data_IF_398123932993
#
_entry.id   IF_398123932993
#
_cell.length_a   1.000
_cell.length_b   1.000
_cell.length_c   1.000
_cell.angle_alpha   90.00
_cell.angle_beta   90.00
_cell.angle_gamma   90.00
#
_symmetry.space_group_name_H-M   'P 1'
#
loop_
_entity.id
_entity.type
_entity.pdbx_description
1 polymer ?
#
# COMPACT_ATOMS: atom_id res chain seq x y z
N UNK A 1 27.30 15.91 1.18
CA UNK A 1 26.38 17.05 1.94
C UNK A 1 25.00 15.68 1.32
N UNK A 2 24.95 14.67 1.53
CA UNK A 2 23.71 14.09 1.13
C UNK A 2 23.11 13.30 2.15
N UNK A 3 23.40 13.47 3.16
CA UNK A 3 22.55 12.64 4.46
C UNK A 3 21.42 13.34 4.87
N UNK A 4 21.52 14.67 4.41
CA UNK A 4 20.26 15.38 5.13
C UNK A 4 19.00 15.42 4.20
N UNK A 5 19.39 14.74 3.17
CA UNK A 5 17.90 14.19 2.44
C UNK A 5 17.07 13.01 2.76
N UNK A 6 18.13 12.05 2.75
CA UNK A 6 18.06 10.64 3.24
C UNK A 6 17.75 10.58 4.40
N UNK A 7 18.22 11.44 5.20
CA UNK A 7 17.60 11.69 7.00
C UNK A 7 16.12 11.95 7.28
N UNK A 8 15.32 12.67 6.25
CA UNK A 8 14.12 13.31 6.43
C UNK A 8 13.23 12.43 5.66
N UNK A 9 14.31 11.75 4.84
CA UNK A 9 12.97 10.46 4.17
C UNK A 9 12.65 9.57 4.97
N UNK A 10 13.55 8.89 5.83
CA UNK A 10 13.50 7.75 6.39
C UNK A 10 12.78 8.41 8.11
N UNK A 11 12.73 9.53 8.47
CA UNK A 11 12.02 10.00 9.38
C UNK A 11 10.12 10.16 9.04
N UNK A 12 10.13 10.34 7.78
CA UNK A 12 9.08 10.54 6.98
C UNK A 12 8.30 9.06 6.86
N UNK A 13 9.08 8.22 6.78
CA UNK A 13 8.83 7.05 6.18
C UNK A 13 8.34 6.71 7.96
N UNK A 14 9.15 6.52 8.95
CA UNK A 14 9.08 5.93 10.25
C UNK A 14 7.42 6.78 10.98
N UNK A 15 7.41 7.62 10.73
CA UNK A 15 6.09 8.82 11.02
C UNK A 15 4.81 8.12 10.41
N UNK A 16 4.79 7.87 9.11
CA UNK A 16 3.70 7.07 8.66
C UNK A 16 3.84 5.60 8.40
N UNK A 17 4.63 4.84 9.12
CA UNK A 17 4.47 3.34 9.69
C UNK A 17 3.72 3.36 10.65
N UNK A 18 4.27 4.52 11.87
CA UNK A 18 3.67 4.63 13.11
C UNK A 18 2.47 4.79 12.93
N UNK A 19 1.86 5.87 12.19
CA UNK A 19 0.23 5.79 12.05
C UNK A 19 -0.67 4.85 11.04
N UNK A 20 0.26 3.75 10.80
CA UNK A 20 -0.39 2.81 10.36
C UNK A 20 -1.26 1.65 11.44
N UNK A 21 -1.01 2.24 12.14
CA UNK A 21 -1.43 1.50 13.59
C UNK A 21 -2.05 2.42 14.74
N UNK A 22 -2.43 3.20 14.16
CA UNK A 22 -3.39 4.39 14.99
C UNK A 22 -4.58 3.75 15.17
N UNK A 23 -5.39 4.40 16.25
CA UNK A 23 -6.78 3.87 16.43
C UNK A 23 -8.05 4.02 15.66
N UNK A 24 -7.68 4.91 15.26
CA UNK A 24 -8.29 5.68 14.17
C UNK A 24 -8.22 5.00 12.79
N UNK A 25 -9.06 4.31 11.92
CA UNK A 25 -8.63 3.98 10.62
C UNK A 25 -9.06 4.48 9.58
N UNK A 26 -9.43 5.94 10.48
CA UNK A 26 -9.09 7.27 9.24
C UNK A 26 -7.59 7.74 9.47
N UNK A 27 -7.17 7.70 10.06
CA UNK A 27 -5.51 7.80 10.12
C UNK A 27 -5.04 6.53 9.23
N UNK A 28 -5.33 5.83 9.55
CA UNK A 28 -4.27 4.42 9.33
C UNK A 28 -4.19 4.38 7.66
N UNK A 29 -5.83 4.82 7.00
CA UNK A 29 -5.59 4.63 5.52
C UNK A 29 -5.14 5.88 5.35
N UNK A 30 -5.08 7.30 5.73
CA UNK A 30 -4.34 8.84 5.11
C UNK A 30 -2.61 8.24 5.08
N UNK A 31 -2.36 7.38 6.17
CA UNK A 31 -1.03 7.11 6.15
C UNK A 31 -0.44 6.23 5.36
N UNK A 32 -1.11 5.22 5.08
CA UNK A 32 -1.04 4.54 3.54
C UNK A 32 -0.98 5.09 2.19
N UNK A 33 -2.12 6.20 2.50
CA UNK A 33 -2.50 6.98 1.08
C UNK A 33 -0.74 7.99 0.65
N UNK A 34 -0.30 8.40 1.86
CA UNK A 34 0.83 9.30 1.97
C UNK A 34 2.09 8.76 2.22
N UNK A 35 2.07 7.37 2.33
CA UNK A 35 3.22 6.54 2.19
C UNK A 35 3.44 6.15 0.88
N UNK A 36 2.24 5.52 0.26
CA UNK A 36 2.15 5.36 -1.56
C UNK A 36 2.56 6.34 -2.27
N UNK A 37 2.39 7.42 -1.66
CA UNK A 37 2.29 8.89 -2.90
C UNK A 37 4.27 8.92 -2.73
N UNK A 38 4.69 8.70 -1.45
CA UNK A 38 6.36 8.75 -1.29
C UNK A 38 7.05 7.95 -2.55
N UNK A 39 6.21 7.01 -3.48
CA UNK A 39 6.62 5.80 -4.29
C UNK A 39 8.15 5.32 -3.79
N UNK A 40 8.55 5.11 -2.39
CA UNK A 40 9.30 4.80 -2.03
C UNK A 40 9.01 3.16 -2.03
N UNK A 41 9.81 1.98 -2.65
CA UNK A 41 9.32 0.64 -2.62
C UNK A 41 9.55 0.11 -1.03
N UNK A 42 10.50 0.23 -0.23
CA UNK A 42 10.43 0.20 0.97
C UNK A 42 8.86 0.00 1.42
N UNK A 43 8.09 1.01 1.51
CA UNK A 43 6.59 0.72 1.76
C UNK A 43 5.66 -0.41 1.52
N UNK A 44 6.47 -1.12 0.92
CA UNK A 44 5.28 -2.03 0.18
C UNK A 44 5.33 -2.92 0.61
N UNK A 45 5.95 -3.57 1.40
CA UNK A 45 5.88 -4.51 2.77
C UNK A 45 4.78 -4.56 4.42
N UNK A 46 5.06 -3.23 4.66
CA UNK A 46 3.61 -2.51 5.09
C UNK A 46 2.89 -2.37 5.10
N UNK A 47 2.29 -1.94 3.94
CA UNK A 47 1.22 -1.90 3.43
C UNK A 47 0.36 -2.98 2.99
N UNK A 48 1.13 -4.06 2.17
CA UNK A 48 0.62 -5.69 2.24
C UNK A 48 0.45 -5.89 3.25
N UNK A 49 0.75 -5.94 5.01
CA UNK A 49 0.23 -6.01 6.00
C UNK A 49 -1.30 -5.35 6.56
N UNK A 50 -1.40 -4.14 5.58
CA UNK A 50 -2.50 -3.41 6.07
C UNK A 50 -4.01 -3.82 4.63
N UNK A 51 -3.17 -4.85 4.39
CA UNK A 51 -4.44 -5.96 3.62
C UNK A 51 -5.22 -6.71 4.53
N UNK A 52 -4.52 -6.81 5.67
CA UNK A 52 -5.49 -7.50 6.85
C UNK A 52 -5.89 -6.56 8.02
N UNK A 53 -5.99 -5.67 7.85
CA UNK A 53 -6.54 -4.63 8.91
C UNK A 53 -8.36 -5.04 9.29
N UNK A 54 -8.87 -4.29 10.33
CA UNK A 54 -10.46 -4.87 10.56
C UNK A 54 -11.40 -3.54 9.78
N UNK A 55 -10.69 -2.76 9.70
CA UNK A 55 -11.56 -1.66 8.63
C UNK A 55 -11.65 -1.98 7.14
N UNK A 56 -12.30 -2.43 6.58
CA UNK A 56 -12.54 -2.39 5.28
C UNK A 56 -11.87 -0.99 4.06
N UNK A 57 -12.14 -0.20 4.68
CA UNK A 57 -11.80 1.44 3.97
C UNK A 57 -10.24 1.08 3.94
N UNK A 58 -9.73 0.76 5.31
CA UNK A 58 -7.87 0.31 5.09
C UNK A 58 -7.54 -0.64 4.34
N UNK A 59 -8.58 -1.99 4.50
CA UNK A 59 -7.47 -2.78 3.40
C UNK A 59 -7.61 -2.24 1.62
N UNK A 60 -9.12 -1.48 1.84
CA UNK A 60 -9.35 -1.05 0.25
C UNK A 60 -8.58 0.28 -0.19
N UNK A 61 -8.26 0.65 1.08
CA UNK A 61 -6.49 1.75 0.60
C UNK A 61 -5.86 1.08 0.25
N UNK A 62 -5.17 0.31 0.77
CA UNK A 62 -4.16 -0.63 0.82
C UNK A 62 -4.15 -1.38 -0.37
N UNK A 63 -5.24 -1.83 -0.85
CA UNK A 63 -4.93 -2.64 -2.45
C UNK A 63 -4.80 -1.26 -3.36
N UNK A 64 -5.34 -0.25 -3.00
CA UNK A 64 -5.11 1.08 -3.93
C UNK A 64 -3.80 1.10 -4.47
N UNK A 65 -3.07 1.38 -3.00
CA UNK A 65 -1.78 2.09 -2.77
C UNK A 65 -0.59 0.95 -3.51
N UNK A 66 -1.01 -0.37 -3.71
CA UNK A 66 -0.10 -1.94 -4.02
C UNK A 66 0.03 -1.53 -5.24
N UNK A 67 -1.29 -1.31 -6.00
CA UNK A 67 -1.64 -1.07 -7.78
C UNK A 67 -1.00 0.12 -7.94
N UNK A 68 -0.61 1.12 -6.96
CA UNK A 68 0.02 2.86 -7.86
C UNK A 68 1.46 2.35 -7.47
N UNK A 69 1.95 1.71 -6.82
CA UNK A 69 3.37 1.47 -6.49
C UNK A 69 3.78 0.71 -7.92
N UNK A 70 2.98 -0.38 -8.46
CA UNK A 70 3.28 -1.58 -9.10
C UNK A 70 4.12 -2.34 -8.72
N UNK A 71 4.55 -2.96 -7.30
CA UNK A 71 5.85 -3.53 -7.15
C UNK A 71 5.28 -4.96 -7.32
N UNK A 72 5.67 -5.93 -7.98
CA UNK A 72 5.34 -7.57 -8.32
C UNK A 72 5.19 -8.30 -7.11
N UNK A 73 5.99 -7.44 -5.79
CA UNK A 73 5.95 -8.17 -4.77
C UNK A 73 4.41 -8.70 -4.15
N UNK A 74 3.82 -7.14 -4.47
CA UNK A 74 2.47 -7.55 -3.86
C UNK A 74 1.10 -8.26 -4.68
N UNK A 75 1.53 -9.09 -6.15
CA UNK A 75 0.82 -9.89 -6.37
C UNK A 75 0.45 -10.76 -6.01
N UNK A 76 0.68 -11.74 -5.34
CA UNK A 76 0.41 -12.81 -4.49
C UNK A 76 -0.39 -12.38 -3.45
N UNK A 77 -0.14 -11.26 -2.40
CA UNK A 77 -0.75 -11.13 -1.01
C UNK A 77 -2.41 -10.24 -1.91
N UNK A 78 -2.22 -9.49 -3.17
CA UNK A 78 -3.56 -9.32 -3.43
C UNK A 78 -4.34 -10.23 -4.35
N UNK A 79 -3.66 -11.35 -4.53
CA UNK A 79 -4.37 -12.63 -4.61
C UNK A 79 -5.53 -13.39 -3.96
N UNK A 80 -4.98 -13.10 -2.65
CA UNK A 80 -5.21 -13.41 -1.36
C UNK A 80 -6.48 -12.46 -0.87
N UNK A 81 -6.20 -11.48 -1.38
CA UNK A 81 -7.40 -10.71 -0.91
C UNK A 81 -8.60 -9.96 -1.69
N UNK A 82 -8.71 -11.05 -2.96
CA UNK A 82 -9.97 -11.21 -3.40
C UNK A 82 -10.80 -11.73 -3.03
N UNK A 83 -10.53 -12.67 -1.60
CA UNK A 83 -11.66 -13.03 -0.72
C UNK A 83 -12.01 -12.07 0.10
N UNK A 84 -12.08 -10.72 0.46
CA UNK A 84 -12.15 -10.06 0.91
C UNK A 84 -13.93 -9.93 0.97
N UNK A 85 -14.37 -9.58 2.25
CA UNK A 85 -15.88 -9.82 2.95
C UNK A 85 -16.48 -8.45 2.43
N UNK A 86 -15.42 -7.69 2.04
CA UNK A 86 -16.20 -6.18 1.56
C UNK A 86 -16.46 -6.35 -0.21
N UNK A 87 -17.46 -6.28 -0.75
CA UNK A 87 -17.03 -5.65 -2.44
C UNK A 87 -16.12 -4.88 -2.83
N UNK A 88 -16.41 -3.21 -2.33
CA UNK A 88 -15.29 -2.47 -2.33
C UNK A 88 -14.15 -2.84 -2.70
N UNK A 89 -13.85 -4.30 -1.47
CA UNK A 89 -12.07 -4.30 -1.49
C UNK A 89 -12.06 -4.99 -2.77
N UNK A 90 -12.82 -6.13 -3.02
CA UNK A 90 -12.33 -6.87 -3.83
C UNK A 90 -12.26 -6.31 -5.16
N UNK A 91 -13.34 -5.55 -5.72
CA UNK A 91 -13.11 -4.92 -6.86
C UNK A 91 -11.78 -3.67 -6.95
N UNK A 92 -11.15 -3.28 -5.31
CA UNK A 92 -9.54 -2.59 -6.16
C UNK A 92 -8.94 -3.41 -5.69
N UNK A 93 -8.91 -4.34 -5.61
CA UNK A 93 -8.27 -5.64 -5.51
C UNK A 93 -8.07 -6.12 -7.08
N UNK A 94 -9.14 -6.40 -7.39
CA UNK A 94 -9.02 -6.48 -9.47
C UNK A 94 -8.43 -5.10 -10.26
N UNK A 95 -8.48 -4.05 -10.03
CA UNK A 95 -8.10 -2.43 -10.24
C UNK A 95 -6.37 -2.91 -10.24
N UNK A 96 -5.82 -3.02 -8.71
CA UNK A 96 -4.39 -3.33 -8.38
C UNK A 96 -3.78 -4.62 -9.45
N UNK A 97 -4.40 -5.73 -9.00
CA UNK A 97 -3.75 -6.75 -9.87
C UNK A 97 -3.54 -6.32 -11.21
N UNK A 98 -4.30 -5.64 -12.05
CA UNK A 98 -4.30 -5.06 -13.44
C UNK A 98 -3.56 -4.74 -13.55
N UNK A 99 -3.27 -3.28 -12.72
CA UNK A 99 -2.32 -2.23 -12.74
C UNK A 99 -0.90 -3.26 -12.62
N UNK A 100 -0.70 -3.86 -11.68
CA UNK A 100 0.82 -4.74 -11.59
C UNK A 100 0.77 -5.26 -12.67
N UNK A 101 0.11 -6.19 -13.31
CA UNK A 101 0.14 -7.13 -14.22
C UNK A 101 0.67 -6.40 -15.47
N UNK A 102 0.03 -5.05 -15.98
CA UNK A 102 0.41 -4.21 -17.21
C UNK A 102 1.91 -3.56 -17.15
N UNK A 103 2.36 -3.21 -15.69
CA UNK A 103 3.28 -2.73 -15.62
C UNK A 103 4.56 -4.14 -15.46
N UNK A 104 4.42 -5.53 -15.10
CA UNK A 104 5.11 -6.28 -15.28
C UNK A 104 5.83 -6.66 -17.15
N UNK A 105 4.56 -6.10 -17.78
CA UNK A 105 4.44 -6.55 -19.32
C UNK A 105 5.33 -5.67 -19.91
N UNK A 106 5.36 -4.38 -19.64
CA UNK A 106 5.58 -2.69 -20.46
C UNK A 106 7.22 -3.12 -19.99
N UNK A 107 7.68 -3.68 -18.96
CA UNK A 107 9.36 -3.86 -19.23
C UNK A 107 9.91 -4.86 -19.48
N UNK A 108 9.41 -5.66 -20.74
CA UNK A 108 10.37 -6.27 -21.31
C UNK A 108 10.40 -5.63 -22.79
#
# INVERSE_FOLDING_TARGET
MVQEDESKSEERLRYFLENMTDEDPGVRWKAIEALARTRDRTAVGPIIAALEDEDWRVRQKAAWALGFLGDPTAYAPLQRALRDGSEGVRDMVLEALDEIRRKMIEKD
#
